data_IF_033511923639
#
_entry.id   IF_033511923639
#
_cell.length_a   1.000
_cell.length_b   1.000
_cell.length_c   1.000
_cell.angle_alpha   90.00
_cell.angle_beta   90.00
_cell.angle_gamma   90.00
#
_symmetry.space_group_name_H-M   'P 1'
#
loop_
_entity.id
_entity.type
_entity.pdbx_description
1 polymer ?
#
# COMPACT_ATOMS: atom_id res chain seq x y z
N UNK A 1 -9.97 -11.74 14.08
CA UNK A 1 -10.22 -10.84 12.52
C UNK A 1 -10.07 -11.75 11.06
N UNK A 2 -9.22 -12.64 11.17
CA UNK A 2 -8.49 -13.58 10.21
C UNK A 2 -9.79 -14.40 9.73
N UNK A 3 -10.46 -15.47 10.86
CA UNK A 3 -12.01 -15.95 10.76
C UNK A 3 -13.12 -15.31 10.03
N UNK A 4 -13.11 -14.07 10.60
CA UNK A 4 -14.56 -13.40 9.97
C UNK A 4 -14.57 -13.15 8.63
N UNK A 5 -12.83 -12.54 7.83
CA UNK A 5 -12.74 -12.36 6.41
C UNK A 5 -13.40 -13.78 6.02
N UNK A 6 -12.38 -14.93 6.20
CA UNK A 6 -12.36 -16.47 5.51
C UNK A 6 -14.26 -16.36 5.32
N UNK A 7 -14.91 -16.67 6.48
CA UNK A 7 -15.97 -16.80 6.73
C UNK A 7 -16.99 -15.88 5.17
N UNK A 8 -16.36 -14.36 5.42
CA UNK A 8 -17.38 -13.74 4.37
C UNK A 8 -16.49 -14.18 3.25
N UNK A 9 -15.50 -13.91 3.13
CA UNK A 9 -14.97 -14.68 1.35
C UNK A 9 -16.06 -15.93 0.39
N UNK A 10 -16.24 -17.10 2.22
CA UNK A 10 -17.03 -18.41 1.56
C UNK A 10 -18.07 -17.91 1.50
N UNK A 11 -18.79 -17.06 1.92
CA UNK A 11 -20.21 -16.64 1.81
C UNK A 11 -20.22 -16.17 0.03
N UNK A 12 -19.36 -15.67 0.13
CA UNK A 12 -19.76 -14.46 -1.57
C UNK A 12 -18.70 -16.01 -2.49
N UNK A 13 -18.38 -16.85 -2.18
CA UNK A 13 -17.26 -18.43 -3.48
C UNK A 13 -16.11 -17.37 -3.91
N UNK A 14 -15.86 -16.37 -3.13
CA UNK A 14 -14.33 -15.83 -3.55
C UNK A 14 -13.36 -16.60 -2.63
N UNK A 15 -13.04 -17.67 -2.21
CA UNK A 15 -12.39 -18.39 -1.23
C UNK A 15 -10.85 -18.51 -2.63
N UNK A 16 -11.03 -19.23 -3.52
CA UNK A 16 -10.06 -19.37 -4.04
C UNK A 16 -9.35 -18.17 -5.23
N UNK A 17 -9.90 -17.07 -4.89
CA UNK A 17 -9.22 -16.05 -5.40
C UNK A 17 -8.44 -15.13 -4.70
N UNK A 18 -8.69 -15.82 -3.41
CA UNK A 18 -7.73 -14.68 -2.05
C UNK A 18 -7.06 -15.66 -1.20
N UNK A 19 -5.36 -15.34 -1.31
CA UNK A 19 -4.76 -16.04 -0.43
C UNK A 19 -4.65 -15.26 1.37
N UNK A 20 -5.51 -15.48 2.00
CA UNK A 20 -5.26 -15.02 3.66
C UNK A 20 -4.14 -15.02 4.10
N UNK A 21 -3.21 -13.90 4.18
CA UNK A 21 -1.59 -14.43 5.30
C UNK A 21 -1.76 -13.51 6.47
N UNK A 22 -1.44 -14.49 7.67
CA UNK A 22 -2.03 -13.85 9.35
C UNK A 22 0.03 -13.31 8.97
N UNK A 23 0.56 -12.40 8.75
CA UNK A 23 2.09 -12.12 9.47
C UNK A 23 2.15 -10.87 10.45
N UNK A 24 2.76 -11.22 11.29
CA UNK A 24 2.72 -10.67 12.97
C UNK A 24 3.49 -8.95 12.27
N UNK A 25 3.92 -8.33 13.51
CA UNK A 25 4.64 -7.10 13.55
C UNK A 25 6.00 -7.77 14.02
N UNK A 26 7.41 -7.33 13.06
CA UNK A 26 8.31 -7.13 13.29
C UNK A 26 8.81 -5.91 13.52
N UNK A 27 9.62 -5.95 14.20
CA UNK A 27 10.91 -4.67 13.41
C UNK A 27 10.93 -4.75 12.12
N UNK A 28 11.09 -3.27 11.15
CA UNK A 28 11.17 -3.41 9.92
C UNK A 28 12.81 -3.67 9.80
N UNK A 29 12.98 -3.85 8.80
CA UNK A 29 14.22 -4.58 7.81
C UNK A 29 14.66 -2.75 6.63
N UNK A 30 13.30 -2.86 6.42
CA UNK A 30 13.44 -1.27 5.58
C UNK A 30 13.93 0.21 6.34
N UNK A 31 13.48 0.22 7.76
CA UNK A 31 13.58 1.54 8.28
C UNK A 31 15.20 2.03 8.75
N UNK A 32 15.33 2.71 8.36
CA UNK A 32 16.72 2.88 9.17
C UNK A 32 17.46 3.34 10.23
N UNK A 33 16.29 3.66 10.95
CA UNK A 33 15.95 3.87 12.62
C UNK A 33 15.95 2.85 13.48
N UNK A 34 15.27 1.30 12.81
CA UNK A 34 15.02 0.16 13.31
C UNK A 34 13.99 0.09 14.47
N UNK A 35 12.84 1.16 14.12
CA UNK A 35 12.07 1.37 15.59
C UNK A 35 10.85 1.38 14.29
N UNK A 36 10.56 1.52 13.26
CA UNK A 36 9.39 1.24 12.72
C UNK A 36 8.99 -0.53 12.05
N UNK A 37 8.12 -0.61 12.69
CA UNK A 37 7.11 -2.28 12.53
C UNK A 37 7.05 -1.80 10.86
N UNK A 38 7.18 -3.58 10.76
CA UNK A 38 6.53 -4.28 9.17
C UNK A 38 6.20 -5.16 9.70
N UNK A 39 5.32 -6.22 8.88
CA UNK A 39 4.85 -7.61 8.57
C UNK A 39 6.51 -8.55 8.44
N UNK A 40 6.33 -9.56 9.55
CA UNK A 40 6.90 -10.62 9.36
C UNK A 40 7.31 -11.16 7.83
N UNK A 41 8.60 -11.10 7.61
CA UNK A 41 9.03 -11.33 5.79
C UNK A 41 9.19 -12.80 5.79
N UNK A 42 9.26 -13.59 6.64
CA UNK A 42 9.68 -15.08 6.52
C UNK A 42 7.98 -15.69 6.40
N UNK A 43 6.87 -14.98 6.96
CA UNK A 43 5.41 -15.24 6.35
C UNK A 43 5.12 -14.44 5.31
N UNK A 44 5.31 -13.90 4.62
CA UNK A 44 5.58 -13.13 3.76
C UNK A 44 6.11 -13.77 2.94
N UNK A 45 7.11 -14.08 2.44
CA UNK A 45 8.24 -14.84 1.62
C UNK A 45 7.48 -15.87 1.33
N UNK A 46 6.72 -16.86 2.47
CA UNK A 46 6.12 -18.32 2.19
C UNK A 46 4.73 -18.02 1.56
N UNK A 47 4.08 -16.42 1.67
CA UNK A 47 2.54 -16.77 0.71
C UNK A 47 2.68 -16.32 -0.29
N UNK A 48 4.48 -15.22 -0.87
CA UNK A 48 4.74 -14.60 -2.05
C UNK A 48 5.56 -15.75 -3.12
N UNK A 49 6.17 -16.41 -2.52
CA UNK A 49 6.50 -17.89 -3.32
C UNK A 49 6.69 -18.03 -4.76
N UNK A 50 5.12 -18.42 -4.95
CA UNK A 50 4.79 -18.46 -6.15
C UNK A 50 4.61 -17.32 -7.12
N UNK A 51 4.43 -16.03 -6.02
CA UNK A 51 3.96 -14.67 -6.87
C UNK A 51 4.83 -14.64 -7.70
N UNK A 52 4.98 -14.83 -9.14
CA UNK A 52 5.80 -13.93 -10.25
C UNK A 52 5.56 -12.58 -10.57
N UNK A 53 4.47 -11.64 -10.72
CA UNK A 53 4.04 -10.17 -11.09
C UNK A 53 3.04 -10.08 -9.93
N UNK A 54 3.07 -8.75 -9.89
CA UNK A 54 1.98 -7.92 -9.06
C UNK A 54 1.87 -6.40 -9.97
N UNK A 55 0.64 -6.48 -10.32
CA UNK A 55 -0.55 -5.24 -10.85
C UNK A 55 -1.01 -3.90 -10.51
N UNK A 56 -1.02 -4.46 -9.36
CA UNK A 56 -1.85 -3.77 -7.95
C UNK A 56 -1.37 -3.68 -6.40
N UNK A 57 -0.99 -2.85 -6.35
CA UNK A 57 -1.11 -2.90 -4.51
C UNK A 57 -1.93 -2.07 -3.75
N UNK A 58 -2.40 -2.46 -2.82
CA UNK A 58 -3.29 -1.39 -1.92
C UNK A 58 -2.36 -1.47 -0.42
N UNK A 59 -1.99 -0.56 -0.15
CA UNK A 59 -1.88 -0.33 1.38
C UNK A 59 -2.03 0.51 2.38
N UNK A 60 -3.19 -0.20 3.07
CA UNK A 60 -4.04 0.27 4.41
C UNK A 60 -3.24 -0.16 5.44
N UNK A 61 -2.18 -0.82 5.50
CA UNK A 61 -1.83 -0.91 6.98
C UNK A 61 0.45 -1.27 6.49
N UNK A 62 0.27 -1.30 8.06
CA UNK A 62 0.30 -1.51 9.31
C UNK A 62 -0.38 -0.25 9.91
N UNK A 63 -0.90 -0.26 11.26
CA UNK A 63 -1.55 1.07 11.50
C UNK A 63 -0.51 2.05 12.04
N UNK A 64 -0.83 3.53 11.56
CA UNK A 64 0.67 4.35 11.61
C UNK A 64 0.25 4.57 12.70
N UNK A 65 -0.43 4.41 13.74
CA UNK A 65 -0.10 4.82 15.53
C UNK A 65 0.79 3.68 16.08
N UNK A 66 0.94 2.91 15.70
CA UNK A 66 2.14 1.88 16.47
C UNK A 66 3.72 2.71 16.06
N UNK A 67 3.80 2.83 15.05
CA UNK A 67 5.16 3.10 14.92
C UNK A 67 5.14 4.27 13.02
N UNK A 68 6.25 5.58 13.75
CA UNK A 68 6.46 6.28 12.50
C UNK A 68 6.75 5.15 11.38
N UNK A 69 5.93 5.80 10.03
CA UNK A 69 6.67 5.03 8.66
C UNK A 69 6.65 3.46 8.51
N UNK A 70 5.80 3.03 9.42
CA UNK A 70 5.39 1.65 9.41
C UNK A 70 4.93 1.19 8.08
N UNK A 71 3.91 1.93 6.94
CA UNK A 71 3.57 1.20 5.90
C UNK A 71 4.92 1.52 4.61
N UNK A 72 5.93 1.91 5.36
CA UNK A 72 7.01 2.20 4.13
C UNK A 72 7.85 1.00 3.68
N UNK A 73 7.58 0.10 4.26
CA UNK A 73 7.82 -1.72 4.02
C UNK A 73 7.79 -2.30 2.45
N UNK A 74 5.92 -1.89 1.88
CA UNK A 74 5.72 -1.95 1.10
C UNK A 74 6.23 -2.09 -0.57
N UNK A 75 6.52 -1.22 -0.63
CA UNK A 75 7.20 -1.00 -1.67
C UNK A 75 8.67 -1.76 -1.90
N UNK A 76 9.63 -1.61 -1.11
CA UNK A 76 10.90 -1.99 -1.09
C UNK A 76 10.38 -3.25 -1.10
N UNK A 77 9.69 -3.89 -0.34
CA UNK A 77 9.23 -5.71 -0.10
C UNK A 77 8.97 -6.60 -1.52
N UNK A 78 8.46 -5.94 -2.06
CA UNK A 78 7.95 -6.09 -3.25
C UNK A 78 8.12 -5.92 -4.70
N UNK A 79 9.34 -4.68 -4.51
CA UNK A 79 9.74 -4.33 -5.36
C UNK A 79 10.07 -5.22 -6.87
N UNK A 80 10.87 -6.41 -6.70
CA UNK A 80 11.77 -7.10 -7.56
C UNK A 80 9.92 -8.43 -7.89
N UNK A 81 8.88 -7.74 -7.78
CA UNK A 81 7.36 -8.91 -7.68
C UNK A 81 6.77 -7.52 -8.95
N UNK A 82 6.67 -6.43 -8.82
CA UNK A 82 6.18 -5.30 -9.25
C UNK A 82 6.13 -5.44 -10.73
N UNK A 83 4.75 -5.85 -11.22
CA UNK A 83 5.15 -5.52 -12.84
C UNK A 83 5.47 -4.14 -13.32
N UNK A 84 5.72 -3.65 -14.43
CA UNK A 84 6.01 -2.34 -15.04
C UNK A 84 4.95 -0.85 -15.05
N UNK A 85 3.84 -2.10 -15.21
CA UNK A 85 2.66 -1.54 -14.95
C UNK A 85 2.17 -0.97 -13.82
N UNK A 86 2.52 -1.80 -12.70
CA UNK A 86 1.94 -2.08 -11.11
C UNK A 86 1.43 -0.55 -10.86
N UNK A 87 0.23 -0.57 -10.67
CA UNK A 87 -0.36 0.37 -9.70
C UNK A 87 -0.34 0.62 -8.20
N UNK A 88 0.08 1.23 -7.36
CA UNK A 88 0.26 1.54 -5.77
C UNK A 88 -0.32 2.18 -5.16
N UNK A 89 -1.39 2.06 -4.27
CA UNK A 89 -2.31 2.83 -3.41
C UNK A 89 -1.58 2.84 -2.39
N UNK A 90 -2.00 4.22 -1.54
CA UNK A 90 -1.34 4.35 -0.54
C UNK A 90 -2.84 4.69 -0.10
N UNK A 91 -3.23 4.35 1.42
CA UNK A 91 -4.23 4.95 2.30
C UNK A 91 -3.65 6.07 3.62
N UNK A 92 -4.66 7.46 3.54
CA UNK A 92 -4.40 8.15 4.91
C UNK A 92 -3.10 9.07 4.31
N UNK A 93 -2.59 9.43 3.50
CA UNK A 93 -1.75 10.33 2.64
C UNK A 93 -2.08 11.96 2.98
N UNK A 94 -3.30 12.46 3.98
CA UNK A 94 -3.19 13.26 4.60
C UNK A 94 -2.38 13.39 5.77
N UNK A 95 -1.86 12.11 6.37
CA UNK A 95 -0.68 12.06 7.31
C UNK A 95 0.61 12.28 6.65
N UNK A 96 1.57 13.32 7.72
CA UNK A 96 2.56 13.66 7.43
C UNK A 96 3.55 12.45 7.00
N UNK A 97 3.26 11.06 7.73
CA UNK A 97 4.31 10.18 7.53
C UNK A 97 3.87 9.54 6.39
N UNK A 98 2.25 9.09 6.27
CA UNK A 98 2.13 8.66 4.42
C UNK A 98 2.45 9.72 3.60
N UNK A 99 2.70 10.41 3.56
CA UNK A 99 3.11 11.56 2.35
C UNK A 99 4.47 11.24 2.30
N UNK A 100 5.30 11.32 3.02
CA UNK A 100 6.71 11.01 2.95
C UNK A 100 7.12 9.87 2.56
N UNK A 101 6.37 8.39 2.94
CA UNK A 101 6.18 7.27 2.33
C UNK A 101 6.49 7.27 0.60
N UNK A 102 5.01 8.05 0.45
CA UNK A 102 4.59 8.04 -1.09
C UNK A 102 5.97 8.75 -1.69
N UNK A 103 6.36 9.70 -1.61
CA UNK A 103 7.76 10.51 -2.06
C UNK A 103 8.59 9.38 -1.81
N UNK A 104 8.95 8.73 -1.13
CA UNK A 104 10.19 7.59 -1.16
C UNK A 104 10.21 7.06 -1.71
N UNK A 105 8.71 6.24 -2.11
CA UNK A 105 8.23 5.26 -3.11
C UNK A 105 7.84 6.03 -4.49
N UNK A 106 8.07 6.74 -4.75
CA UNK A 106 8.05 7.34 -6.21
C UNK A 106 9.75 8.04 -6.58
N UNK A 107 10.01 8.13 -5.79
CA UNK A 107 11.83 7.75 -5.87
C UNK A 107 12.56 6.94 -6.40
N UNK A 108 11.89 6.10 -5.33
CA UNK A 108 12.57 4.34 -5.26
C UNK A 108 11.74 3.63 -6.83
N UNK A 109 10.62 4.16 -7.41
CA UNK A 109 10.43 3.62 -8.42
C UNK A 109 10.32 4.35 -9.45
N UNK A 110 11.47 5.54 -9.64
CA UNK A 110 11.46 6.34 -10.35
C UNK A 110 9.85 6.96 -11.36
N UNK A 111 9.01 6.39 -11.15
CA UNK A 111 7.31 7.32 -11.12
C UNK A 111 7.00 8.53 -10.58
N UNK A 112 6.24 9.15 -11.23
CA UNK A 112 5.45 10.60 -10.14
C UNK A 112 4.04 9.78 -9.77
N UNK A 113 4.08 10.44 -8.37
CA UNK A 113 2.47 10.20 -7.56
C UNK A 113 1.68 11.00 -7.64
N UNK A 114 0.36 10.92 -7.29
CA UNK A 114 -0.55 11.70 -7.21
C UNK A 114 -1.19 11.68 -5.53
N UNK A 115 -1.78 12.95 -5.43
CA UNK A 115 -2.72 12.78 -4.25
C UNK A 115 -3.75 13.13 -4.32
N UNK A 116 -5.03 12.35 -4.12
CA UNK A 116 -6.44 12.62 -4.15
C UNK A 116 -7.18 12.68 -2.80
N UNK A 117 -7.55 13.72 -2.05
CA UNK A 117 -8.17 13.48 -1.03
C UNK A 117 -7.14 12.97 0.47
N UNK A 118 -7.60 11.91 0.68
CA UNK A 118 -6.86 10.94 1.61
C UNK A 118 -5.59 9.91 1.26
N UNK A 119 -6.02 9.43 0.05
CA UNK A 119 -5.06 8.64 -0.84
C UNK A 119 -4.30 9.07 -1.71
N UNK A 120 -3.29 8.38 -2.23
CA UNK A 120 -2.43 8.43 -3.10
C UNK A 120 -2.27 7.21 -3.71
N UNK A 121 -1.62 7.67 -4.82
CA UNK A 121 -1.04 6.33 -5.51
C UNK A 121 -0.01 7.06 -6.99
N UNK A 122 0.79 6.10 -7.12
CA UNK A 122 1.97 5.40 -8.20
C UNK A 122 1.51 4.75 -9.02
N UNK A 123 1.52 5.51 -10.66
CA UNK A 123 1.39 4.51 -12.06
C UNK A 123 2.25 5.07 -13.00
N UNK A 124 2.96 3.78 -14.12
CA UNK A 124 3.73 4.27 -14.98
C UNK A 124 2.82 5.48 -15.73
N UNK A 125 1.46 5.45 -16.11
CA UNK A 125 0.67 6.19 -17.10
C UNK A 125 -0.18 6.93 -16.29
N UNK A 126 -0.53 7.93 -16.83
CA UNK A 126 -1.77 8.84 -16.37
C UNK A 126 -2.95 8.47 -17.00
N UNK A 127 -3.26 7.12 -17.47
CA UNK A 127 -4.37 6.24 -18.06
C UNK A 127 -5.72 5.90 -16.67
N UNK A 128 -5.20 6.18 -15.29
CA UNK A 128 -5.86 5.63 -14.12
C UNK A 128 -6.95 7.24 -13.81
N UNK A 129 -8.26 7.25 -14.34
CA UNK A 129 -8.75 8.40 -14.31
C UNK A 129 -9.55 7.54 -12.74
N UNK A 130 -9.41 8.65 -11.54
CA UNK A 130 -10.09 7.62 -10.56
C UNK A 130 -11.05 8.68 -9.97
N UNK A 131 -11.17 10.01 -11.42
CA UNK A 131 -12.50 11.33 -10.75
C UNK A 131 -13.60 10.75 -11.01
N UNK A 132 -13.91 10.28 -11.53
CA UNK A 132 -15.73 10.53 -11.59
C UNK A 132 -16.49 9.51 -10.60
N UNK A 133 -16.07 9.03 -9.64
CA UNK A 133 -16.89 8.82 -8.67
C UNK A 133 -16.32 9.84 -7.16
N UNK A 134 -15.40 10.59 -7.12
CA UNK A 134 -15.22 11.44 -6.08
C UNK A 134 -15.87 13.01 -6.35
N UNK A 135 -15.95 13.11 -7.30
CA UNK A 135 -17.48 14.55 -7.74
C UNK A 135 -18.38 14.89 -7.15
N UNK A 136 -18.60 13.42 -6.67
CA UNK A 136 -20.08 13.03 -6.61
C UNK A 136 -20.20 13.52 -4.90
N UNK A 137 -18.95 13.50 -4.07
CA UNK A 137 -19.12 13.37 -2.93
C UNK A 137 -18.33 14.31 -2.30
N UNK A 138 -17.89 15.54 -3.08
CA UNK A 138 -17.37 16.62 -2.38
C UNK A 138 -15.51 16.48 -1.72
N UNK A 139 -14.87 15.66 -2.04
CA UNK A 139 -14.04 15.91 -1.49
C UNK A 139 -12.93 16.90 -2.00
N UNK A 140 -13.04 17.41 -1.27
CA UNK A 140 -11.66 19.01 -1.45
C UNK A 140 -10.47 18.63 -2.02
N UNK A 141 -10.18 19.10 -3.06
CA UNK A 141 -8.64 19.10 -3.54
C UNK A 141 -8.35 19.90 -2.39
N UNK A 142 -6.73 19.35 -1.88
CA UNK A 142 -5.52 19.90 -1.05
C UNK A 142 -4.65 20.65 -1.79
N UNK A 143 -4.85 21.52 -2.67
CA UNK A 143 -3.66 22.14 -2.73
C UNK A 143 -2.55 22.41 -1.95
N UNK A 144 -1.78 21.24 -1.49
CA UNK A 144 -0.57 21.57 -0.73
C UNK A 144 0.17 22.94 -1.63
N UNK A 145 0.47 23.94 -1.57
CA UNK A 145 1.34 24.40 -1.85
C UNK A 145 3.01 23.93 -1.44
N UNK A 146 3.96 23.95 -2.78
CA UNK A 146 4.99 23.59 -2.67
C UNK A 146 5.73 24.83 -1.52
N UNK A 147 6.40 24.24 0.05
CA UNK A 147 7.18 24.97 0.33
C UNK A 147 8.47 24.50 0.10
#
# INVERSE_FOLDING_TARGET
MIKHVKKQLSNEGLEEFVNLVLAPLNTSLFSEDKKSLWYNCEELNQAFKDVNSIDMVIVDGPQGHYTSMSRFGAVPYLLDKLSENAVIFLDDTHRDDEYIILQKWSEILNKDFQVYGKYGWICSDQQFDSVPIFHKYGILKRDRKKR
#
